data_IF_714022691408
#
_entry.id   IF_714022691408
#
_cell.length_a   1.000
_cell.length_b   1.000
_cell.length_c   1.000
_cell.angle_alpha   90.00
_cell.angle_beta   90.00
_cell.angle_gamma   90.00
#
_symmetry.space_group_name_H-M   'P 1'
#
loop_
_entity.id
_entity.type
_entity.pdbx_description
1 polymer ?
#
# COMPACT_ATOMS: atom_id res chain seq x y z
N UNK A 1 18.20 47.07 51.22
CA UNK A 1 18.54 47.83 50.40
C UNK A 1 18.61 48.21 49.12
N UNK A 2 18.10 48.04 47.73
CA UNK A 2 17.83 49.55 47.76
C UNK A 2 18.75 49.72 46.65
N UNK A 3 18.29 50.31 45.31
CA UNK A 3 17.46 50.96 44.30
C UNK A 3 17.55 50.79 43.35
N UNK A 4 15.78 51.18 42.28
CA UNK A 4 15.83 50.98 40.87
C UNK A 4 16.89 51.50 39.71
N UNK A 5 16.56 50.92 38.26
CA UNK A 5 15.70 51.30 37.10
C UNK A 5 15.14 52.63 37.47
N UNK A 6 14.82 52.84 35.93
CA UNK A 6 15.04 52.75 34.54
C UNK A 6 15.46 54.14 34.10
N UNK A 7 14.15 55.06 32.88
CA UNK A 7 14.58 54.17 31.63
C UNK A 7 14.63 54.62 30.25
N UNK A 8 14.59 54.71 29.28
CA UNK A 8 14.77 55.67 27.79
C UNK A 8 15.04 55.45 26.82
N UNK A 9 13.43 54.95 25.71
CA UNK A 9 13.10 55.54 24.28
C UNK A 9 14.24 56.59 23.74
N UNK A 10 14.18 55.79 22.54
CA UNK A 10 13.08 55.87 21.33
C UNK A 10 12.96 57.44 20.86
N UNK A 11 13.85 57.73 19.16
CA UNK A 11 13.89 58.56 18.32
C UNK A 11 13.74 57.76 17.01
N UNK A 12 12.70 58.65 16.37
CA UNK A 12 12.81 58.23 15.27
C UNK A 12 13.74 59.46 14.11
N UNK A 13 13.37 58.98 12.87
CA UNK A 13 13.52 60.24 11.86
C UNK A 13 14.22 60.88 10.54
N UNK A 14 14.13 60.79 9.30
CA UNK A 14 14.87 61.99 8.54
C UNK A 14 16.33 61.58 8.81
N UNK A 15 16.82 61.44 7.49
CA UNK A 15 16.41 61.95 6.17
C UNK A 15 17.04 62.96 5.90
N UNK A 16 18.18 63.63 5.23
CA UNK A 16 18.58 64.71 4.46
C UNK A 16 19.75 64.27 3.74
N UNK A 17 19.65 63.80 2.12
CA UNK A 17 19.96 64.81 1.01
C UNK A 17 21.01 65.77 1.23
N UNK A 18 21.61 65.64 0.23
CA UNK A 18 22.15 66.51 -1.14
C UNK A 18 24.05 66.67 -0.32
N UNK A 19 24.99 66.24 -1.21
CA UNK A 19 24.84 66.79 -2.97
C UNK A 19 26.52 66.69 -3.19
N UNK A 20 26.46 66.00 -4.50
CA UNK A 20 27.48 66.44 -5.39
C UNK A 20 28.67 67.55 -5.20
N UNK A 21 29.99 66.51 -6.12
CA UNK A 21 31.10 67.27 -5.93
C UNK A 21 31.37 66.87 -7.67
N UNK A 22 31.55 66.95 -8.47
CA UNK A 22 31.88 67.37 -9.97
C UNK A 22 32.92 66.41 -10.48
N UNK A 23 31.74 66.47 -11.97
CA UNK A 23 32.05 66.14 -13.32
C UNK A 23 33.46 65.11 -13.74
N UNK A 24 33.43 64.21 -14.14
CA UNK A 24 33.92 64.25 -16.09
C UNK A 24 32.67 63.11 -16.99
N UNK A 25 32.38 63.62 -17.93
CA UNK A 25 32.87 62.61 -19.41
C UNK A 25 31.22 61.63 -19.50
N UNK A 26 30.75 62.53 -20.65
CA UNK A 26 29.65 61.60 -21.80
C UNK A 26 28.87 60.89 -20.94
N UNK A 27 27.17 61.55 -21.66
CA UNK A 27 25.89 61.08 -22.49
C UNK A 27 25.35 59.89 -23.02
N UNK A 28 24.47 59.23 -22.47
CA UNK A 28 23.24 59.69 -22.75
C UNK A 28 21.50 58.93 -22.37
N UNK A 29 20.64 59.65 -21.84
CA UNK A 29 19.71 59.31 -21.38
C UNK A 29 19.60 57.90 -20.39
N UNK A 30 18.88 58.40 -19.34
CA UNK A 30 17.79 58.88 -18.76
C UNK A 30 16.26 57.60 -18.34
N UNK A 31 15.43 57.85 -17.22
CA UNK A 31 14.89 57.37 -16.86
C UNK A 31 14.92 55.67 -15.62
N UNK A 32 15.22 55.31 -14.69
CA UNK A 32 13.89 55.64 -13.68
C UNK A 32 13.11 54.98 -13.71
N UNK A 33 12.82 54.01 -12.56
CA UNK A 33 11.66 53.67 -11.72
C UNK A 33 11.83 52.33 -11.48
N UNK A 34 11.59 52.18 -9.65
CA UNK A 34 11.40 50.92 -9.21
C UNK A 34 9.95 50.70 -9.05
N UNK A 35 8.96 49.31 -8.40
CA UNK A 35 9.72 48.54 -8.55
C UNK A 35 8.88 46.95 -8.99
N UNK A 36 9.47 45.76 -9.33
CA UNK A 36 8.46 44.88 -8.74
C UNK A 36 8.61 43.63 -8.27
N UNK A 37 7.90 42.89 -7.69
CA UNK A 37 8.26 41.92 -6.89
C UNK A 37 7.29 40.66 -7.84
N UNK A 38 8.55 39.89 -8.35
CA UNK A 38 8.81 37.90 -8.87
C UNK A 38 9.75 37.45 -8.47
N UNK A 39 9.97 36.67 -7.37
CA UNK A 39 10.33 35.32 -7.66
C UNK A 39 10.03 34.32 -6.81
N UNK A 40 8.95 34.16 -6.23
CA UNK A 40 8.18 32.72 -5.87
C UNK A 40 8.34 32.60 -7.10
N UNK A 41 9.59 32.02 -7.52
CA UNK A 41 9.29 30.82 -8.54
C UNK A 41 8.66 29.31 -7.77
N UNK A 42 7.71 29.13 -7.86
CA UNK A 42 6.47 28.09 -7.40
C UNK A 42 7.30 26.84 -8.60
N UNK A 43 7.89 25.90 -7.37
CA UNK A 43 8.93 24.87 -8.20
C UNK A 43 7.56 23.95 -8.44
N UNK A 44 6.87 23.88 -9.81
CA UNK A 44 5.79 22.92 -10.31
C UNK A 44 6.35 21.26 -10.12
N UNK A 45 6.61 20.51 -9.15
CA UNK A 45 5.86 19.00 -9.17
C UNK A 45 5.81 18.80 -10.55
N UNK A 46 6.38 18.62 -11.54
CA UNK A 46 5.49 18.09 -12.67
C UNK A 46 5.25 16.60 -12.32
N UNK A 47 3.94 16.83 -12.56
CA UNK A 47 3.41 15.13 -12.38
C UNK A 47 3.22 14.10 -13.16
N UNK A 48 4.02 12.90 -12.76
CA UNK A 48 4.55 12.31 -13.85
C UNK A 48 3.50 11.36 -14.77
N UNK A 49 3.56 11.60 -15.78
CA UNK A 49 2.30 11.30 -16.39
C UNK A 49 2.39 9.93 -16.30
N UNK A 50 1.13 9.19 -16.67
CA UNK A 50 0.84 8.16 -16.68
C UNK A 50 1.82 7.39 -17.00
N UNK A 51 2.82 6.43 -16.84
CA UNK A 51 3.58 5.60 -17.77
C UNK A 51 2.61 4.41 -18.03
N UNK A 52 1.79 4.72 -19.20
CA UNK A 52 0.65 3.65 -19.91
C UNK A 52 1.72 2.61 -20.04
N UNK A 53 1.36 1.28 -19.59
CA UNK A 53 1.62 0.21 -19.02
C UNK A 53 1.51 -0.58 -20.60
N UNK A 54 2.48 -0.19 -21.67
CA UNK A 54 2.52 -0.90 -23.19
C UNK A 54 2.71 -2.07 -22.97
N UNK A 55 1.62 -3.48 -22.87
CA UNK A 55 1.64 -4.55 -22.70
C UNK A 55 2.63 -4.83 -23.95
N UNK A 56 3.79 -5.02 -24.02
CA UNK A 56 4.55 -5.54 -25.28
C UNK A 56 4.48 -7.02 -25.57
N UNK A 57 3.33 -6.63 -27.06
CA UNK A 57 3.59 -8.34 -27.19
C UNK A 57 4.50 -8.74 -27.32
N UNK A 58 4.36 -10.00 -27.07
CA UNK A 58 5.72 -10.93 -26.27
C UNK A 58 6.26 -11.50 -27.89
N UNK A 59 4.96 -11.57 -29.06
CA UNK A 59 5.07 -12.68 -29.73
C UNK A 59 4.94 -11.16 -30.85
N UNK A 60 5.62 -10.37 -32.06
CA UNK A 60 5.63 -9.85 -33.10
C UNK A 60 5.62 -10.45 -34.21
N UNK A 61 4.35 -10.53 -35.36
CA UNK A 61 4.35 -11.65 -36.34
C UNK A 61 5.74 -11.17 -37.55
N UNK A 62 6.62 -12.14 -37.09
CA UNK A 62 7.23 -11.99 -39.03
C UNK A 62 8.60 -11.35 -38.37
N UNK A 63 8.85 -10.89 -36.58
CA UNK A 63 10.19 -10.20 -36.11
C UNK A 63 11.59 -11.82 -36.16
N UNK A 64 12.51 -11.33 -36.77
CA UNK A 64 13.40 -11.69 -37.12
C UNK A 64 14.01 -11.90 -35.58
N UNK A 65 14.96 -12.89 -35.50
CA UNK A 65 15.51 -13.65 -34.11
C UNK A 65 16.45 -12.55 -34.07
N UNK A 66 17.16 -11.74 -34.65
CA UNK A 66 18.22 -10.36 -34.56
C UNK A 66 17.30 -9.31 -33.72
N UNK A 67 16.24 -8.70 -34.84
CA UNK A 67 15.14 -7.83 -33.79
C UNK A 67 14.48 -7.71 -32.64
N UNK A 68 14.11 -9.17 -32.51
CA UNK A 68 14.06 -9.62 -30.89
C UNK A 68 14.84 -9.60 -30.22
N UNK A 69 16.35 -9.82 -30.65
CA UNK A 69 17.67 -9.41 -29.51
C UNK A 69 17.80 -8.24 -29.20
N UNK A 70 17.70 -7.47 -30.20
CA UNK A 70 18.40 -5.93 -29.85
C UNK A 70 17.12 -5.36 -29.03
N UNK A 71 15.79 -5.67 -29.30
CA UNK A 71 14.59 -5.21 -28.55
C UNK A 71 15.05 -5.60 -26.79
N UNK A 72 15.01 -7.17 -26.61
CA UNK A 72 15.13 -7.42 -25.46
C UNK A 72 16.46 -7.12 -25.05
N UNK A 73 17.66 -6.51 -25.70
CA UNK A 73 19.34 -6.57 -24.67
C UNK A 73 18.76 -4.83 -24.28
N UNK A 74 17.62 -3.86 -25.40
CA UNK A 74 17.39 -2.30 -24.75
C UNK A 74 16.04 -2.48 -23.86
N UNK A 75 15.53 -3.42 -23.98
CA UNK A 75 14.09 -3.53 -21.95
C UNK A 75 15.01 -3.36 -20.76
N UNK A 76 16.20 -4.52 -21.18
CA UNK A 76 17.34 -5.00 -20.18
C UNK A 76 17.70 -4.10 -19.77
N UNK A 77 18.34 -2.72 -21.23
CA UNK A 77 19.13 -1.68 -20.59
C UNK A 77 18.09 -0.76 -19.71
N UNK A 78 16.99 -0.88 -20.36
CA UNK A 78 15.78 0.05 -19.60
C UNK A 78 15.37 -0.31 -18.05
N UNK A 79 15.18 -1.55 -18.14
CA UNK A 79 14.92 -1.95 -16.62
C UNK A 79 16.26 -1.80 -15.78
N UNK A 80 17.11 -1.93 -15.99
CA UNK A 80 18.28 -1.73 -15.21
C UNK A 80 18.63 -0.22 -14.46
N UNK A 81 18.17 0.69 -15.80
CA UNK A 81 18.13 2.25 -14.81
C UNK A 81 17.01 2.58 -14.46
N UNK A 82 15.62 2.04 -14.35
CA UNK A 82 14.66 1.96 -13.68
C UNK A 82 14.70 1.29 -12.26
N UNK A 83 15.05 -0.14 -12.35
CA UNK A 83 15.64 -0.27 -10.93
C UNK A 83 16.65 0.48 -10.29
N UNK A 84 17.63 0.88 -10.74
CA UNK A 84 18.37 1.82 -10.17
C UNK A 84 18.16 3.15 -9.43
N UNK A 85 17.02 3.31 -9.65
CA UNK A 85 16.31 4.04 -9.49
C UNK A 85 15.44 3.84 -8.14
N UNK A 86 14.63 2.86 -8.47
CA UNK A 86 13.98 1.87 -7.20
C UNK A 86 14.58 1.79 -6.31
N UNK A 87 15.83 1.27 -5.94
CA UNK A 87 16.50 0.54 -5.02
C UNK A 87 16.66 1.47 -3.97
N UNK A 88 17.23 2.26 -4.47
CA UNK A 88 17.78 3.45 -3.00
C UNK A 88 16.17 4.03 -2.30
N UNK A 89 15.57 4.19 -2.94
CA UNK A 89 13.71 4.42 -2.26
C UNK A 89 13.18 3.33 -1.74
N UNK A 90 13.37 1.96 -1.96
CA UNK A 90 13.30 1.07 -1.20
C UNK A 90 14.14 0.58 0.01
N UNK A 91 15.42 0.78 -0.05
CA UNK A 91 16.33 0.75 1.10
C UNK A 91 16.03 1.71 2.28
N UNK A 92 15.81 3.16 1.45
CA UNK A 92 15.27 4.07 2.57
C UNK A 92 14.12 4.06 3.21
N UNK A 93 12.82 3.31 2.86
CA UNK A 93 11.68 2.74 3.38
C UNK A 93 11.90 1.60 4.29
N UNK A 94 12.72 0.74 3.95
CA UNK A 94 13.30 -0.24 4.70
C UNK A 94 14.05 0.07 6.04
N UNK A 95 14.57 1.02 6.10
CA UNK A 95 15.51 1.76 6.90
C UNK A 95 14.58 2.49 7.90
N UNK A 96 13.63 3.33 7.42
CA UNK A 96 12.20 4.18 7.65
C UNK A 96 11.73 3.18 8.73
N UNK A 97 11.13 1.79 8.23
CA UNK A 97 10.47 0.76 9.06
C UNK A 97 10.80 0.43 9.96
N UNK A 98 12.57 0.10 10.36
CA UNK A 98 13.18 0.23 11.12
C UNK A 98 13.59 1.27 12.26
N UNK A 99 13.47 2.20 11.84
CA UNK A 99 13.30 3.26 13.16
C UNK A 99 11.97 3.24 13.70
N UNK A 100 10.61 2.76 13.01
CA UNK A 100 9.58 3.09 13.08
C UNK A 100 8.94 1.67 14.52
N UNK A 101 9.78 0.48 13.93
CA UNK A 101 9.91 -0.15 15.00
C UNK A 101 10.85 -0.41 16.27
N UNK A 102 11.73 0.58 15.82
CA UNK A 102 12.53 1.30 17.56
C UNK A 102 11.85 2.31 18.09
N UNK A 103 11.01 3.18 17.41
CA UNK A 103 10.66 4.17 18.07
C UNK A 103 9.01 3.06 19.09
N UNK A 104 8.56 2.07 18.28
CA UNK A 104 7.34 1.50 18.94
C UNK A 104 7.74 0.42 20.23
N UNK A 105 9.16 -0.06 19.93
CA UNK A 105 9.63 -0.38 21.23
C UNK A 105 9.92 0.44 21.93
N UNK A 106 10.60 1.46 22.12
CA UNK A 106 10.71 2.49 23.11
C UNK A 106 9.64 2.83 23.54
N UNK A 107 8.46 3.26 22.51
CA UNK A 107 7.01 3.37 23.40
C UNK A 107 6.25 2.41 24.59
N UNK A 108 6.48 1.15 24.12
CA UNK A 108 6.33 -0.09 24.42
C UNK A 108 7.19 -0.49 25.95
N UNK A 109 8.63 -0.40 25.92
CA UNK A 109 9.56 -0.04 27.03
C UNK A 109 9.27 0.86 28.15
N UNK A 110 8.68 2.39 27.36
CA UNK A 110 8.28 3.33 28.30
C UNK A 110 6.99 3.04 29.07
N UNK A 111 6.09 2.87 28.92
CA UNK A 111 4.19 2.80 28.97
C UNK A 111 4.15 1.50 29.49
N UNK A 112 4.62 0.08 28.64
CA UNK A 112 4.09 -0.88 29.47
C UNK A 112 4.29 -1.29 30.90
N UNK A 113 4.49 -0.40 31.63
CA UNK A 113 4.80 -0.45 33.12
C UNK A 113 3.29 -0.16 33.61
N UNK A 114 2.72 1.17 33.13
CA UNK A 114 1.94 1.81 32.96
C UNK A 114 0.27 1.08 32.14
N UNK A 115 -0.10 0.72 31.08
CA UNK A 115 -0.61 -0.25 30.79
C UNK A 115 -1.00 -1.74 31.19
N UNK A 116 0.38 -2.24 32.13
CA UNK A 116 0.28 -3.43 32.89
C UNK A 116 -1.05 -2.88 34.61
N UNK A 117 -1.12 -1.42 34.45
CA UNK A 117 -2.22 -1.48 35.42
C UNK A 117 -3.10 -0.93 35.29
N UNK A 118 -3.94 -1.20 34.34
CA UNK A 118 -5.34 -1.45 33.34
C UNK A 118 -6.17 -2.80 34.00
N UNK A 119 -7.15 -2.98 34.57
CA UNK A 119 -7.57 -4.16 34.78
C UNK A 119 -8.26 -4.89 33.93
N UNK A 120 -7.61 -6.12 33.38
CA UNK A 120 -8.55 -6.75 32.59
C UNK A 120 -9.70 -6.93 32.77
N UNK A 121 -11.02 -6.26 32.80
CA UNK A 121 -12.43 -6.67 33.30
C UNK A 121 -12.59 -8.00 32.88
N UNK A 122 -13.05 -9.39 34.02
CA UNK A 122 -12.80 -10.38 33.54
C UNK A 122 -14.24 -10.57 33.08
N UNK A 123 -14.63 -11.56 31.98
CA UNK A 123 -16.18 -11.99 31.67
C UNK A 123 -16.23 -12.88 33.10
N UNK A 124 -17.96 -12.41 33.15
CA UNK A 124 -18.56 -13.06 33.98
C UNK A 124 -19.04 -14.57 33.57
N UNK A 125 -19.23 -15.77 34.05
CA UNK A 125 -19.62 -16.90 34.14
C UNK A 125 -20.90 -16.98 33.68
N UNK A 126 -21.67 -17.62 32.78
CA UNK A 126 -23.13 -18.15 32.16
C UNK A 126 -23.44 -19.55 32.82
N UNK A 127 -24.50 -19.43 33.38
CA UNK A 127 -24.49 -21.01 34.26
C UNK A 127 -25.11 -21.99 33.49
N UNK A 128 -24.90 -23.61 33.59
CA UNK A 128 -24.99 -24.55 32.44
C UNK A 128 -26.23 -24.79 33.03
N UNK A 129 -26.91 -25.55 32.04
CA UNK A 129 -28.16 -26.86 32.54
C UNK A 129 -27.97 -27.62 31.14
N UNK A 130 -28.77 -29.08 31.33
CA UNK A 130 -27.69 -29.93 31.52
C UNK A 130 -28.34 -30.95 30.47
N UNK A 131 -27.04 -32.63 30.20
CA UNK A 131 -27.68 -33.64 29.40
C UNK A 131 -28.67 -34.08 29.25
N UNK A 132 -29.17 -34.94 27.85
CA UNK A 132 -29.35 -36.32 27.47
C UNK A 132 -28.75 -36.95 26.65
N UNK A 133 -28.57 -37.77 26.46
CA UNK A 133 -28.17 -39.11 25.54
C UNK A 133 -28.88 -40.27 25.17
N UNK A 134 -29.61 -40.73 24.30
CA UNK A 134 -28.82 -41.77 24.19
C UNK A 134 -28.31 -41.88 22.98
N UNK A 135 -27.17 -42.90 22.16
CA UNK A 135 -26.65 -43.42 21.18
C UNK A 135 -28.14 -44.70 20.99
N UNK A 136 -28.24 -44.33 19.30
CA UNK A 136 -27.72 -45.91 18.12
C UNK A 136 -26.28 -45.70 17.57
N UNK A 137 -25.63 -46.93 17.27
CA UNK A 137 -24.26 -46.64 16.25
C UNK A 137 -24.65 -47.58 14.99
N UNK A 138 -23.54 -47.42 14.31
CA UNK A 138 -22.98 -48.09 13.09
C UNK A 138 -23.03 -47.15 11.33
N UNK A 139 -22.43 -47.16 10.69
CA UNK A 139 -21.13 -47.91 10.84
C UNK A 139 -20.27 -47.42 9.72
N UNK A 140 -19.12 -47.01 10.10
CA UNK A 140 -17.74 -46.36 8.99
C UNK A 140 -17.69 -47.05 7.88
N UNK A 141 -17.75 -46.56 6.46
CA UNK A 141 -16.75 -46.86 5.20
C UNK A 141 -15.19 -45.87 5.52
N UNK A 142 -13.91 -46.85 5.42
CA UNK A 142 -12.85 -45.80 5.71
C UNK A 142 -13.14 -44.62 4.05
N UNK A 143 -12.50 -43.54 4.59
CA UNK A 143 -11.64 -42.69 3.42
C UNK A 143 -11.16 -43.22 2.57
N UNK A 144 -11.33 -43.85 1.37
CA UNK A 144 -10.64 -44.15 0.18
C UNK A 144 -10.18 -42.79 -0.14
N UNK A 145 -8.86 -42.66 0.12
CA UNK A 145 -8.42 -41.31 -0.45
C UNK A 145 -8.52 -41.13 -1.77
N UNK A 146 -9.14 -40.02 -1.73
CA UNK A 146 -9.67 -39.20 -3.26
C UNK A 146 -8.55 -39.06 -3.99
N UNK A 147 -8.20 -39.84 -5.13
CA UNK A 147 -7.40 -39.41 -5.86
C UNK A 147 -8.40 -38.06 -7.08
N UNK A 148 -7.32 -37.26 -7.78
CA UNK A 148 -8.49 -35.96 -7.87
C UNK A 148 -9.07 -36.34 -9.33
N UNK A 149 -10.41 -36.01 -8.41
CA UNK A 149 -11.76 -35.96 -9.98
C UNK A 149 -10.93 -34.60 -10.85
N UNK A 150 -10.86 -35.81 -12.10
CA UNK A 150 -10.73 -35.18 -13.35
C UNK A 150 -11.44 -33.54 -13.44
N UNK A 151 -11.28 -32.67 -13.82
CA UNK A 151 -11.69 -31.16 -13.80
C UNK A 151 -13.13 -31.14 -14.68
N UNK A 152 -14.06 -31.13 -13.68
CA UNK A 152 -15.18 -30.29 -13.61
C UNK A 152 -14.46 -28.69 -14.04
N UNK A 153 -15.22 -27.95 -15.05
CA UNK A 153 -14.39 -26.88 -15.12
C UNK A 153 -14.02 -25.79 -14.51
N UNK A 154 -12.46 -26.25 -14.45
CA UNK A 154 -12.14 -25.38 -13.12
C UNK A 154 -12.73 -23.93 -12.62
N UNK A 155 -14.05 -23.71 -11.85
CA UNK A 155 -14.40 -22.53 -11.49
C UNK A 155 -13.65 -21.23 -11.27
N UNK A 156 -14.10 -19.99 -11.88
CA UNK A 156 -12.51 -18.81 -11.69
C UNK A 156 -12.96 -17.70 -11.00
N UNK A 157 -12.44 -17.26 -10.00
CA UNK A 157 -12.98 -16.54 -8.69
C UNK A 157 -11.44 -15.53 -8.76
N UNK A 158 -11.21 -14.62 -7.63
CA UNK A 158 -10.22 -13.92 -7.10
C UNK A 158 -9.44 -14.01 -6.05
N UNK A 159 -8.12 -14.05 -5.86
CA UNK A 159 -7.99 -14.09 -4.83
C UNK A 159 -7.72 -12.70 -4.31
N UNK A 160 -8.25 -12.42 -2.78
CA UNK A 160 -7.85 -10.87 -2.51
C UNK A 160 -6.53 -10.78 -1.47
N UNK A 161 -6.35 -11.75 -0.61
CA UNK A 161 -5.60 -11.40 0.42
C UNK A 161 -4.88 -12.88 1.05
N UNK A 162 -3.31 -13.53 1.49
CA UNK A 162 -3.03 -14.42 2.09
C UNK A 162 -3.04 -14.00 4.12
N UNK A 163 -3.99 -14.94 4.57
CA UNK A 163 -3.55 -14.82 6.03
C UNK A 163 -2.84 -15.88 6.76
N UNK A 164 -2.26 -16.21 8.11
CA UNK A 164 -1.70 -16.77 8.35
C UNK A 164 -2.57 -17.41 9.07
N UNK A 165 -3.34 -16.83 10.10
CA UNK A 165 -4.59 -17.69 10.39
C UNK A 165 -5.76 -17.89 9.96
N UNK A 166 -6.72 -18.88 10.38
CA UNK A 166 -8.31 -18.52 9.94
C UNK A 166 -9.12 -17.36 10.24
N UNK A 167 -8.94 -16.96 11.28
CA UNK A 167 -9.28 -15.89 12.26
C UNK A 167 -9.29 -14.52 12.03
N UNK A 168 -7.88 -14.17 11.26
CA UNK A 168 -7.97 -12.99 10.63
C UNK A 168 -8.07 -12.91 9.17
N UNK A 169 -8.44 -14.39 8.32
CA UNK A 169 -9.17 -14.04 7.00
C UNK A 169 -10.57 -14.26 6.88
N UNK A 170 -11.24 -14.46 8.32
CA UNK A 170 -12.41 -13.98 8.41
C UNK A 170 -12.87 -12.96 8.71
N UNK A 171 -12.00 -12.04 9.59
CA UNK A 171 -11.92 -10.43 10.03
C UNK A 171 -11.26 -9.84 8.68
N UNK A 172 -10.42 -10.27 7.93
CA UNK A 172 -10.07 -9.43 6.63
C UNK A 172 -10.96 -9.95 5.77
N UNK A 173 -11.94 -10.94 5.09
CA UNK A 173 -13.25 -11.07 3.86
C UNK A 173 -14.45 -10.17 4.96
N UNK A 174 -14.74 -10.02 6.33
CA UNK A 174 -15.61 -9.01 6.86
C UNK A 174 -15.30 -7.48 6.43
N UNK A 175 -13.99 -6.93 6.78
CA UNK A 175 -13.62 -6.06 6.25
C UNK A 175 -13.64 -5.79 4.67
N UNK A 176 -13.52 -6.35 3.91
CA UNK A 176 -13.13 -6.39 2.09
C UNK A 176 -14.51 -6.35 1.71
N UNK A 177 -15.91 -7.09 2.57
CA UNK A 177 -17.42 -7.11 2.35
C UNK A 177 -18.06 -5.62 2.55
N UNK A 178 -17.74 -5.19 3.45
CA UNK A 178 -17.83 -4.18 4.80
C UNK A 178 -17.51 -2.89 3.54
N UNK A 179 -16.15 -2.46 2.91
CA UNK A 179 -15.98 -1.55 2.24
C UNK A 179 -15.93 -2.02 0.60
N UNK A 180 -16.36 -2.99 0.04
CA UNK A 180 -16.21 -3.26 -1.46
C UNK A 180 -17.51 -4.35 -1.67
N UNK A 181 -18.31 -4.04 -1.03
CA UNK A 181 -19.83 -4.75 -1.23
C UNK A 181 -20.15 -4.24 -2.85
N UNK A 182 -20.37 -3.51 -3.57
CA UNK A 182 -20.39 -3.43 -4.53
C UNK A 182 -19.77 -4.40 -5.59
N UNK A 183 -18.63 -4.70 -5.42
CA UNK A 183 -17.97 -5.80 -5.83
C UNK A 183 -18.32 -7.41 -5.58
N UNK A 184 -18.24 -7.07 -4.03
CA UNK A 184 -18.05 -8.79 -3.55
C UNK A 184 -19.38 -9.57 -2.82
N UNK A 185 -20.28 -8.69 -2.88
CA UNK A 185 -22.00 -8.71 -2.88
C UNK A 185 -22.17 -10.34 -3.93
N UNK A 186 -22.81 -11.08 -3.26
CA UNK A 186 -23.57 -12.63 -3.81
C UNK A 186 -21.77 -13.03 -4.23
N UNK A 187 -20.65 -13.52 -3.91
CA UNK A 187 -19.64 -14.48 -3.77
C UNK A 187 -19.13 -14.86 -2.72
N UNK A 188 -19.30 -16.16 -2.63
CA UNK A 188 -18.48 -17.28 -2.22
C UNK A 188 -17.64 -17.22 -1.20
N UNK A 189 -16.88 -17.72 0.02
CA UNK A 189 -15.41 -17.92 -0.12
C UNK A 189 -14.60 -19.45 -0.35
N UNK A 190 -14.02 -18.99 -0.60
CA UNK A 190 -12.87 -20.43 -0.92
C UNK A 190 -11.61 -20.27 -0.11
N UNK A 191 -10.60 -20.93 0.75
CA UNK A 191 -9.16 -20.69 1.25
C UNK A 191 -8.91 -21.93 0.81
N UNK A 192 -7.76 -21.56 0.53
CA UNK A 192 -7.05 -22.45 -0.55
C UNK A 192 -5.64 -21.93 0.34
N UNK A 193 -5.05 -23.03 0.82
CA UNK A 193 -3.33 -23.49 1.92
C UNK A 193 -2.65 -23.63 0.82
N UNK A 194 -1.92 -22.61 1.44
CA UNK A 194 -0.08 -23.09 0.26
C UNK A 194 0.65 -23.07 1.40
N UNK A 195 1.53 -23.67 1.29
CA UNK A 195 2.84 -23.90 1.83
C UNK A 195 4.03 -23.57 1.19
N UNK A 196 4.80 -22.58 1.59
CA UNK A 196 5.99 -21.54 1.25
C UNK A 196 6.95 -21.89 1.68
N UNK A 197 7.28 -22.52 2.01
CA UNK A 197 8.53 -23.84 2.68
C UNK A 197 9.05 -22.41 4.18
N UNK A 198 10.11 -21.38 4.25
CA UNK A 198 10.82 -20.99 5.21
C UNK A 198 9.56 -19.79 5.57
N UNK A 199 8.60 -19.71 4.92
CA UNK A 199 7.69 -18.31 5.03
C UNK A 199 6.55 -18.93 5.82
N UNK A 200 6.52 -20.13 5.84
CA UNK A 200 5.62 -20.64 6.39
C UNK A 200 4.54 -21.42 5.53
N UNK A 201 2.93 -21.75 6.12
CA UNK A 201 1.64 -21.91 5.72
C UNK A 201 0.93 -20.62 5.21
N UNK A 202 0.65 -20.34 4.28
CA UNK A 202 -0.44 -19.01 4.04
C UNK A 202 -2.18 -19.78 4.22
N UNK A 203 -2.90 -19.11 4.07
CA UNK A 203 -4.65 -19.63 3.40
C UNK A 203 -4.54 -18.30 2.60
N UNK A 204 -5.46 -18.52 1.52
CA UNK A 204 -5.55 -17.37 0.74
C UNK A 204 -6.78 -17.65 0.57
N UNK A 205 -7.34 -16.20 0.64
CA UNK A 205 -9.10 -15.73 0.51
C UNK A 205 -9.27 -15.47 -0.88
N UNK A 206 -9.86 -16.64 -1.48
CA UNK A 206 -10.69 -16.62 -2.53
C UNK A 206 -12.24 -15.91 -3.08
N UNK A 207 -12.31 -15.28 -3.50
CA UNK A 207 -13.78 -15.09 -3.56
C UNK A 207 -14.30 -15.73 -5.00
N UNK A 208 -15.69 -16.08 -5.50
CA UNK A 208 -16.09 -16.75 -6.38
C UNK A 208 -17.83 -17.37 -6.13
N UNK A 209 -17.64 -18.45 -7.09
CA UNK A 209 -17.36 -18.38 -8.80
C UNK A 209 -18.24 -17.27 -9.30
N UNK A 210 -17.04 -16.75 -10.71
CA UNK A 210 -17.29 -15.81 -11.34
C UNK A 210 -17.71 -15.88 -12.79
N UNK A 211 -18.44 -15.79 -13.73
CA UNK A 211 -18.82 -15.82 -14.58
C UNK A 211 -17.87 -16.15 -16.09
N UNK A 212 -16.82 -15.28 -16.07
CA UNK A 212 -15.76 -15.94 -16.96
C UNK A 212 -14.42 -15.29 -16.04
N UNK A 213 -13.51 -15.20 -17.20
CA UNK A 213 -12.00 -14.50 -16.81
C UNK A 213 -12.06 -13.36 -16.84
N UNK A 214 -12.94 -12.91 -18.06
CA UNK A 214 -13.25 -11.41 -18.42
C UNK A 214 -13.76 -10.28 -17.18
N UNK A 215 -14.93 -11.48 -16.69
CA UNK A 215 -15.76 -10.53 -15.42
C UNK A 215 -14.52 -10.80 -14.10
N UNK A 216 -13.81 -11.81 -13.90
CA UNK A 216 -12.43 -11.80 -12.79
C UNK A 216 -12.07 -10.77 -13.26
N UNK A 217 -11.29 -10.16 -14.07
CA UNK A 217 -10.25 -9.34 -14.77
C UNK A 217 -10.88 -8.06 -14.07
N UNK A 218 -12.27 -7.95 -14.58
CA UNK A 218 -12.71 -6.30 -14.42
C UNK A 218 -13.43 -6.30 -12.93
N UNK A 219 -13.37 -7.22 -12.29
CA UNK A 219 -13.63 -6.90 -10.85
C UNK A 219 -12.12 -6.79 -10.06
N UNK A 220 -11.20 -7.53 -10.72
CA UNK A 220 -9.92 -7.07 -9.81
C UNK A 220 -9.43 -5.52 -10.32
N UNK A 221 -9.57 -5.35 -11.51
CA UNK A 221 -9.80 -3.70 -11.95
C UNK A 221 -9.86 -2.52 -11.10
N UNK A 222 -11.39 -3.47 -10.58
CA UNK A 222 -12.56 -1.73 -9.83
C UNK A 222 -11.75 -2.00 -8.82
N UNK A 223 -11.92 -3.05 -8.11
CA UNK A 223 -10.86 -3.65 -6.40
C UNK A 223 -9.65 -2.96 -6.57
N UNK A 224 -8.41 -2.77 -7.60
CA UNK A 224 -7.47 -2.83 -7.53
C UNK A 224 -7.35 -0.61 -7.43
N UNK A 225 -8.25 -0.60 -8.25
CA UNK A 225 -8.32 1.11 -8.65
C UNK A 225 -8.86 1.62 -7.36
N UNK A 226 -9.52 0.75 -6.02
CA UNK A 226 -9.86 1.18 -4.78
C UNK A 226 -8.77 0.61 -3.69
N UNK A 227 -7.27 0.41 -4.42
CA UNK A 227 -6.11 -0.19 -3.50
C UNK A 227 -6.29 -1.79 -2.92
N UNK A 228 -7.18 -2.17 -3.56
CA UNK A 228 -7.23 -3.82 -2.88
C UNK A 228 -6.56 -4.75 -3.82
N UNK A 229 -5.73 -5.22 -3.13
CA UNK A 229 -5.09 -6.41 -4.14
C UNK A 229 -5.95 -7.59 -4.99
N UNK A 230 -5.56 -7.96 -6.08
CA UNK A 230 -6.82 -8.95 -6.53
C UNK A 230 -5.92 -9.45 -8.04
N UNK A 231 -6.14 -10.78 -7.75
CA UNK A 231 -5.90 -11.18 -8.74
C UNK A 231 -6.63 -12.81 -9.03
N UNK A 232 -7.35 -12.55 -10.48
CA UNK A 232 -7.40 -14.12 -11.27
C UNK A 232 -7.20 -14.94 -11.05
N UNK A 233 -7.76 -16.25 -10.89
CA UNK A 233 -7.30 -17.66 -10.52
C UNK A 233 -8.64 -18.66 -10.33
N UNK A 234 -8.14 -19.84 -10.13
CA UNK A 234 -8.93 -20.84 -10.47
C UNK A 234 -9.81 -20.87 -8.64
N UNK A 235 -10.96 -20.70 -8.66
CA UNK A 235 -11.67 -20.52 -7.38
C UNK A 235 -11.87 -22.09 -7.16
N UNK A 236 -10.95 -22.36 -6.08
CA UNK A 236 -10.59 -23.76 -5.41
C UNK A 236 -10.13 -23.66 -4.23
N UNK A 237 -10.29 -24.54 -3.04
CA UNK A 237 -9.71 -24.70 -1.83
C UNK A 237 -11.46 -25.39 -1.34
N UNK A 238 -11.38 -24.98 0.38
CA UNK A 238 -12.39 -25.28 1.04
C UNK A 238 -13.68 -24.16 1.24
N UNK A 239 -14.65 -24.36 1.92
CA UNK A 239 -15.57 -23.42 2.36
C UNK A 239 -14.60 -22.61 3.73
N UNK A 240 -15.15 -21.07 3.81
CA UNK A 240 -14.83 -20.53 5.06
C UNK A 240 -15.34 -21.29 6.57
#
# INVERSE_FOLDING_TARGET
MGRKQPPGQATTRKARHAGCALAASLLLAACAQTPDTSDITTASIGSPAPVVQADLPSNIPGETMEARLARLEYDLAQLKLDYSIVRPSFEQLVSREGELDQRMAALESALGPITASVPKAAPKPMPAKPAAAPKPAKATPAPRAAAPAAPASSAIGIHLASYRTLDRLKEGWAELKAAHSSELTGLDVRIQRIDTGKNGVFRRLLAGPVNSRTAANGLCQALSAKGVYCKTVTFSGSTL
#
